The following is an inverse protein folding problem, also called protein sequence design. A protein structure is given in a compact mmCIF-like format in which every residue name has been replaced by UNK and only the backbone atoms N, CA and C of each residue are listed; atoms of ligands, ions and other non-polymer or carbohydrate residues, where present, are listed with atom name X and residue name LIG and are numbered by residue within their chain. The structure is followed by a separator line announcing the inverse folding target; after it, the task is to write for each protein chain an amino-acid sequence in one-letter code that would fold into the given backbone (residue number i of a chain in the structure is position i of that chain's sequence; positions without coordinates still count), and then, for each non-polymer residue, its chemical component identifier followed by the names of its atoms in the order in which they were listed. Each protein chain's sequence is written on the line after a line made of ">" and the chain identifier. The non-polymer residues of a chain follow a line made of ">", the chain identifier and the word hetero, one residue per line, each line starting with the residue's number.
data_IF_379012863725
#
_entry.id   IF_379012863725
#
_cell.length_a   1.000
_cell.length_b   1.000
_cell.length_c   1.000
_cell.angle_alpha   90.00
_cell.angle_beta   90.00
_cell.angle_gamma   90.00
#
_symmetry.space_group_name_H-M   'P 1'
#
loop_
_entity.id
_entity.type
_entity.pdbx_description
1 polymer ?
#
# COMPACT_ATOMS: atom_id res chain seq x y z
N UNK A 1 25.51 -0.70 15.32
CA UNK A 1 24.84 -1.53 15.90
C UNK A 1 23.61 -1.03 14.93
N UNK A 2 23.00 -2.03 13.97
CA UNK A 2 22.11 -2.74 13.31
C UNK A 2 20.76 -1.79 13.16
N UNK A 3 20.42 -1.72 14.88
CA UNK A 3 19.02 -0.96 14.91
C UNK A 3 18.75 0.92 14.72
N UNK A 4 20.07 1.21 15.36
CA UNK A 4 20.34 3.01 14.51
C UNK A 4 20.28 3.20 13.58
N UNK A 5 21.02 2.11 12.35
CA UNK A 5 20.93 2.49 11.31
C UNK A 5 19.31 2.27 10.24
N UNK A 6 18.87 1.03 10.99
CA UNK A 6 17.74 0.37 10.60
C UNK A 6 16.58 1.65 11.08
N UNK A 7 16.72 2.26 11.90
CA UNK A 7 15.55 3.11 12.38
C UNK A 7 15.46 4.29 11.86
N UNK A 8 16.90 4.79 11.64
CA UNK A 8 16.99 6.15 10.59
C UNK A 8 16.22 5.51 9.00
N UNK A 9 16.35 4.61 9.02
CA UNK A 9 15.96 4.16 7.23
C UNK A 9 14.83 4.37 7.24
N UNK A 10 14.20 3.91 8.05
CA UNK A 10 12.24 3.13 8.50
C UNK A 10 11.59 4.50 9.03
N UNK A 11 12.40 5.40 9.33
CA UNK A 11 11.93 6.87 9.50
C UNK A 11 12.03 7.77 8.19
N UNK A 12 13.19 7.62 7.47
CA UNK A 12 12.90 8.29 6.06
C UNK A 12 12.15 7.75 4.56
N UNK A 13 11.82 6.18 5.17
CA UNK A 13 10.68 5.75 4.37
C UNK A 13 9.54 6.05 4.69
N UNK A 14 9.04 5.83 6.31
CA UNK A 14 8.11 6.53 6.90
C UNK A 14 7.80 8.15 6.29
N UNK A 15 8.65 8.98 6.12
CA UNK A 15 8.48 10.35 5.95
C UNK A 15 8.51 9.92 4.38
N UNK A 16 8.70 9.63 3.57
CA UNK A 16 8.07 9.64 1.88
C UNK A 16 6.85 8.90 1.55
N UNK A 17 6.55 8.08 2.58
CA UNK A 17 5.07 7.67 2.34
C UNK A 17 4.19 8.66 3.03
N UNK A 18 4.50 9.31 4.12
CA UNK A 18 3.40 10.22 4.22
C UNK A 18 3.40 11.31 3.72
N UNK A 19 4.33 12.12 2.55
CA UNK A 19 4.50 13.13 1.97
C UNK A 19 3.21 12.73 0.80
N UNK A 20 2.59 11.50 0.36
CA UNK A 20 1.84 11.32 -0.58
C UNK A 20 0.79 10.74 0.19
N UNK A 21 -0.29 10.56 -0.55
CA UNK A 21 -1.69 9.72 -0.40
C UNK A 21 -1.72 8.89 -1.78
N UNK A 22 -1.06 8.62 -2.63
CA UNK A 22 -1.02 7.96 -3.39
C UNK A 22 -0.19 7.10 -3.33
N UNK A 23 -0.56 5.43 -4.33
CA UNK A 23 0.17 4.13 -4.34
C UNK A 23 1.72 4.80 -5.20
N UNK A 24 2.98 4.28 -4.58
CA UNK A 24 4.01 4.73 -4.75
C UNK A 24 5.18 3.32 -5.21
N UNK A 25 5.44 3.08 -6.41
CA UNK A 25 6.25 1.96 -6.67
C UNK A 25 7.32 2.08 -5.65
N UNK A 26 8.66 0.69 -5.74
CA UNK A 26 9.38 0.69 -4.69
C UNK A 26 10.78 1.41 -5.35
N UNK A 27 10.43 1.75 -7.00
CA UNK A 27 11.44 2.90 -7.76
C UNK A 27 11.28 3.96 -7.08
N UNK A 28 10.28 4.46 -6.97
CA UNK A 28 9.98 5.98 -7.15
C UNK A 28 10.03 6.17 -5.36
N UNK A 29 9.91 5.19 -4.40
CA UNK A 29 10.06 5.51 -3.32
C UNK A 29 11.42 6.07 -2.52
N UNK A 30 12.38 5.16 -3.64
CA UNK A 30 13.71 4.65 -3.70
C UNK A 30 14.47 6.17 -4.28
N UNK A 31 13.99 6.66 -5.62
CA UNK A 31 14.42 8.07 -6.36
C UNK A 31 14.05 8.98 -5.58
N UNK A 32 12.98 9.50 -4.67
CA UNK A 32 12.32 10.17 -3.89
C UNK A 32 13.80 10.38 -2.59
N UNK A 33 14.14 9.31 -1.43
CA UNK A 33 14.97 9.19 -0.53
C UNK A 33 16.40 9.58 -1.63
N UNK A 34 16.77 9.38 -2.36
CA UNK A 34 17.95 9.67 -2.95
C UNK A 34 18.12 11.51 -3.15
N UNK A 35 17.03 11.82 -3.38
CA UNK A 35 16.55 13.36 -3.85
C UNK A 35 16.45 14.19 -2.99
N UNK A 36 16.35 13.32 -1.35
CA UNK A 36 16.20 13.69 0.08
C UNK A 36 17.49 13.62 0.62
N UNK A 37 18.72 13.32 0.38
CA UNK A 37 19.74 12.83 0.58
C UNK A 37 20.34 11.53 1.30
N UNK A 38 19.26 10.76 1.04
CA UNK A 38 19.51 9.42 2.06
C UNK A 38 19.78 8.65 1.06
N UNK A 39 21.06 7.93 1.52
CA UNK A 39 21.14 6.87 1.01
C UNK A 39 21.19 5.51 1.48
N UNK A 40 19.95 4.95 0.76
CA UNK A 40 19.67 3.74 1.14
C UNK A 40 19.13 3.20 -0.62
N UNK A 41 20.23 1.63 -0.30
CA UNK A 41 20.06 0.60 -1.54
C UNK A 41 18.60 0.26 -1.91
N UNK A 42 18.05 -0.25 -3.09
CA UNK A 42 16.86 -0.43 -3.64
C UNK A 42 16.17 -1.96 -2.61
N UNK A 43 17.32 -2.54 -2.59
CA UNK A 43 16.94 -3.97 -2.17
C UNK A 43 16.41 -3.77 -0.79
N UNK A 44 17.25 -2.44 0.38
CA UNK A 44 16.90 -2.30 1.55
C UNK A 44 15.62 -1.69 2.01
N UNK A 45 14.70 -0.96 0.57
CA UNK A 45 13.63 -0.20 0.67
C UNK A 45 12.80 -1.09 0.38
N UNK A 46 12.93 -2.13 -0.70
CA UNK A 46 12.21 -3.01 -1.16
C UNK A 46 11.68 -4.19 0.09
N UNK A 47 12.90 -4.38 1.09
CA UNK A 47 12.34 -5.33 2.80
C UNK A 47 11.85 -4.23 3.45
N UNK A 48 11.95 -3.27 4.07
CA UNK A 48 11.63 -2.60 4.74
C UNK A 48 9.88 -1.88 4.35
N UNK A 49 10.01 -1.68 3.12
CA UNK A 49 8.37 -2.01 2.43
C UNK A 49 7.36 -3.16 2.63
N UNK A 50 8.54 -4.26 2.47
CA UNK A 50 7.61 -5.95 2.80
C UNK A 50 7.32 -6.07 4.51
N UNK A 51 8.04 -5.64 4.93
CA UNK A 51 8.40 -5.49 6.50
C UNK A 51 7.09 -4.56 7.04
N UNK A 52 6.51 -3.40 6.72
CA UNK A 52 5.66 -2.31 6.68
C UNK A 52 4.14 -3.33 6.31
N UNK A 53 4.04 -3.99 5.30
CA UNK A 53 3.16 -4.19 4.65
C UNK A 53 2.60 -5.47 6.07
N UNK A 54 3.87 -6.37 6.26
CA UNK A 54 3.45 -7.60 7.31
C UNK A 54 2.59 -6.90 8.39
N UNK A 55 3.59 -5.74 9.14
CA UNK A 55 2.62 -5.41 10.30
C UNK A 55 1.47 -3.87 9.99
N UNK A 56 1.10 -4.10 8.86
CA UNK A 56 -0.22 -3.02 8.87
C UNK A 56 -0.10 -2.37 8.45
N UNK A 57 0.82 -1.38 8.38
CA UNK A 57 1.66 -0.12 8.50
C UNK A 57 1.47 0.96 7.04
N UNK A 58 1.80 -0.14 5.97
CA UNK A 58 1.20 0.54 4.53
C UNK A 58 0.27 -0.70 4.04
N UNK A 59 -0.28 0.13 2.50
CA UNK A 59 -1.19 -0.68 2.06
C UNK A 59 -0.14 -0.93 0.81
N UNK A 60 -0.63 -2.34 0.35
CA UNK A 60 0.18 -3.09 -1.13
C UNK A 60 -1.12 -3.09 -1.95
N UNK A 61 -0.73 -2.62 -3.24
CA UNK A 61 -1.60 -2.59 -4.32
C UNK A 61 -0.84 -3.08 -5.57
N UNK A 62 -1.42 -4.15 -5.80
CA UNK A 62 -0.84 -5.26 -7.81
C UNK A 62 -1.18 -4.66 -8.36
N UNK A 63 -0.38 -3.78 -9.19
CA UNK A 63 -0.63 -3.21 -10.18
C UNK A 63 -0.63 -3.78 -11.77
N UNK A 64 -1.36 -3.25 -12.73
CA UNK A 64 -1.51 -4.28 -13.72
C UNK A 64 -0.55 -5.11 -14.76
N UNK A 65 0.64 -4.32 -14.37
CA UNK A 65 1.62 -5.09 -14.86
C UNK A 65 2.75 -5.92 -14.09
N UNK A 66 2.12 -5.97 -12.80
CA UNK A 66 2.19 -6.99 -11.55
C UNK A 66 3.25 -6.23 -10.72
N UNK A 67 3.44 -4.61 -10.93
CA UNK A 67 4.64 -4.44 -9.56
C UNK A 67 3.45 -3.91 -8.52
N UNK A 68 4.08 -4.05 -7.21
CA UNK A 68 3.69 -4.18 -6.12
C UNK A 68 3.85 -1.94 -6.19
N UNK A 69 2.57 -1.35 -5.71
CA UNK A 69 2.51 -0.02 -5.22
C UNK A 69 2.39 -0.32 -3.79
N UNK A 70 2.81 0.79 -2.84
CA UNK A 70 2.69 1.26 -1.82
C UNK A 70 2.39 2.49 -1.25
N UNK A 71 1.43 2.42 -0.21
CA UNK A 71 0.97 4.00 0.43
C UNK A 71 0.66 3.60 1.73
N UNK A 72 1.17 4.71 2.53
CA UNK A 72 1.19 4.91 4.05
C UNK A 72 -0.50 4.77 4.35
N UNK A 73 -1.23 3.46 5.25
CA UNK A 73 -2.02 3.33 5.73
C UNK A 73 -2.86 4.66 6.62
N UNK A 74 -3.74 5.20 5.99
CA UNK A 74 -4.23 6.28 6.51
C UNK A 74 -5.05 5.68 7.49
N UNK A 75 -5.89 4.77 8.08
CA UNK A 75 -6.58 3.93 8.89
C UNK A 75 -6.32 2.77 9.39
N UNK A 76 -6.56 2.51 10.33
CA UNK A 76 -6.15 0.89 10.88
C UNK A 76 -7.65 -0.18 10.60
N UNK A 77 -8.56 0.54 10.14
CA UNK A 77 -9.86 -0.27 9.38
C UNK A 77 -9.42 -0.60 8.35
N UNK A 78 -10.20 -1.41 8.01
CA UNK A 78 -9.98 -2.32 6.88
C UNK A 78 -10.97 -1.47 5.36
N UNK A 79 -10.08 -1.53 4.48
CA UNK A 79 -10.70 -0.18 3.20
C UNK A 79 -10.20 -1.46 2.19
N UNK A 80 -10.85 -1.16 0.94
CA UNK A 80 -10.75 -1.27 -0.50
C UNK A 80 -10.02 0.34 -0.90
N UNK A 81 -9.53 0.28 -2.33
CA UNK A 81 -8.98 0.84 -3.06
C UNK A 81 -10.07 1.14 -4.61
N UNK A 82 -9.83 2.06 -5.43
CA UNK A 82 -10.66 2.47 -6.30
C UNK A 82 -9.32 2.92 -7.18
N UNK A 83 -7.97 2.86 -8.12
CA UNK A 83 -7.29 3.12 -8.34
C UNK A 83 -7.27 3.80 -9.72
N UNK A 84 -6.90 4.71 -10.13
CA UNK A 84 -7.02 5.35 -11.80
C UNK A 84 -5.55 4.97 -12.38
N UNK A 85 -5.66 3.86 -13.60
CA UNK A 85 -4.65 3.28 -14.30
C UNK A 85 -3.94 4.01 -14.97
N UNK A 86 -4.22 5.49 -15.25
CA UNK A 86 -3.97 6.40 -16.17
C UNK A 86 -2.58 7.20 -14.91
N UNK A 87 -2.92 7.87 -13.94
CA UNK A 87 -2.44 8.68 -13.23
C UNK A 87 -2.34 8.21 -11.81
N UNK A 88 -2.39 7.18 -11.58
CA UNK A 88 -2.18 6.36 -10.19
C UNK A 88 -3.36 6.95 -9.13
N UNK A 89 -4.16 7.97 -9.36
CA UNK A 89 -5.39 8.73 -8.34
C UNK A 89 -5.81 7.71 -7.58
N UNK A 90 -5.68 7.51 -6.39
CA UNK A 90 -6.57 6.44 -5.55
C UNK A 90 -7.36 7.02 -4.81
N UNK A 91 -8.71 6.24 -4.41
CA UNK A 91 -9.45 6.79 -3.71
C UNK A 91 -9.82 5.17 -2.86
N UNK A 92 -10.30 5.68 -1.17
CA UNK A 92 -10.24 4.64 -0.30
C UNK A 92 -11.61 4.03 -0.39
N UNK A 93 -12.14 3.09 -0.63
CA UNK A 93 -13.83 2.84 -0.12
C UNK A 93 -13.76 2.02 0.79
N UNK A 94 -15.07 2.94 1.38
CA UNK A 94 -15.43 1.82 2.78
C UNK A 94 -17.30 1.54 2.85
N UNK A 95 -17.07 0.43 2.50
CA UNK A 95 -18.39 -0.26 1.89
C UNK A 95 -18.77 -0.81 2.57
N UNK A 96 -20.10 -0.68 3.26
CA UNK A 96 -20.55 -1.76 4.72
C UNK A 96 -21.20 -2.73 3.62
N UNK A 97 -22.18 -2.85 2.56
CA UNK A 97 -22.05 -3.47 1.34
C UNK A 97 -21.63 -4.32 0.92
N UNK A 98 -20.26 -4.24 0.35
CA UNK A 98 -19.23 -5.06 0.22
C UNK A 98 -18.56 -6.02 1.18
N UNK A 99 -18.43 -5.08 2.27
CA UNK A 99 -17.98 -6.26 3.61
C UNK A 99 -19.22 -7.61 3.67
N UNK A 100 -20.47 -6.93 3.68
CA UNK A 100 -21.99 -8.04 4.04
C UNK A 100 -21.82 -8.66 2.78
N UNK A 101 -22.00 -8.50 1.74
CA UNK A 101 -21.40 -9.41 0.59
C UNK A 101 -20.10 -10.37 0.86
N UNK A 102 -19.24 -10.00 0.88
CA UNK A 102 -18.31 -11.22 0.91
C UNK A 102 -18.45 -11.91 2.54
N UNK A 103 -18.78 -11.61 3.71
CA UNK A 103 -18.98 -12.27 4.92
C UNK A 103 -20.08 -13.41 4.37
N UNK A 104 -21.09 -13.01 3.84
CA UNK A 104 -22.00 -14.01 3.41
C UNK A 104 -21.90 -14.61 2.49
N UNK A 105 -21.08 -14.63 1.40
CA UNK A 105 -20.12 -15.70 0.58
C UNK A 105 -19.37 -17.08 1.24
N UNK A 106 -18.52 -16.41 2.46
CA UNK A 106 -17.97 -16.86 3.16
C UNK A 106 -18.82 -18.23 3.85
N UNK A 107 -19.76 -17.29 4.44
CA UNK A 107 -20.79 -18.38 5.36
C UNK A 107 -21.37 -19.28 4.78
N UNK A 108 -21.74 -18.96 3.55
CA UNK A 108 -22.71 -19.93 2.31
C UNK A 108 -21.74 -21.00 2.19
N UNK A 109 -20.37 -21.02 2.05
CA UNK A 109 -19.64 -21.79 1.38
C UNK A 109 -19.00 -22.72 3.33
N UNK A 110 -18.88 -22.09 3.48
CA UNK A 110 -18.83 -22.65 5.40
C UNK A 110 -17.20 -22.87 6.04
N UNK A 111 -16.76 -21.65 5.11
CA UNK A 111 -15.65 -20.77 5.34
C UNK A 111 -15.16 -20.54 6.88
N UNK A 112 -14.07 -20.55 7.64
CA UNK A 112 -13.96 -19.94 8.88
C UNK A 112 -12.69 -19.24 8.57
N UNK A 113 -12.31 -17.83 9.67
CA UNK A 113 -11.19 -17.14 9.49
C UNK A 113 -10.77 -16.72 7.91
N UNK A 114 -11.76 -16.36 7.35
CA UNK A 114 -11.53 -15.76 5.92
C UNK A 114 -11.26 -13.86 5.67
N UNK A 115 -10.21 -14.17 5.01
CA UNK A 115 -10.01 -12.56 5.06
C UNK A 115 -10.05 -12.16 3.58
N UNK A 116 -10.62 -11.10 3.16
CA UNK A 116 -10.52 -10.72 1.29
C UNK A 116 -9.91 -9.21 1.51
N UNK A 117 -9.57 -9.03 0.06
CA UNK A 117 -9.11 -7.97 -0.51
C UNK A 117 -9.71 -7.75 -1.83
N UNK A 118 -9.87 -6.56 -2.06
CA UNK A 118 -10.66 -5.74 -3.44
C UNK A 118 -9.95 -4.59 -3.43
N UNK A 119 -9.41 -4.78 -4.76
CA UNK A 119 -9.20 -3.73 -5.71
C UNK A 119 -9.62 -3.66 -6.97
N UNK A 120 -9.96 -2.08 -7.05
CA UNK A 120 -10.88 -1.78 -8.33
C UNK A 120 -9.86 -0.89 -8.95
N UNK A 121 -9.77 -0.77 -10.77
CA UNK A 121 -8.72 -0.21 -11.27
C UNK A 121 -9.41 0.16 -12.98
N UNK A 122 -9.84 1.86 -13.02
CA UNK A 122 -10.61 2.02 -13.55
C UNK A 122 -9.88 3.46 -14.45
N UNK A 123 -10.71 4.04 -14.90
CA UNK A 123 -10.22 5.71 -15.43
C UNK A 123 -10.80 6.64 -14.74
N UNK A 124 -9.96 7.58 -13.96
CA UNK A 124 -10.53 9.03 -13.27
C UNK A 124 -10.98 9.76 -14.30
N UNK A 125 -12.11 10.84 -13.61
CA UNK A 125 -12.57 12.15 -14.72
C UNK A 125 -11.85 12.90 -15.01
N UNK A 126 -10.05 12.80 -14.14
CA UNK A 126 -9.46 13.72 -15.07
C UNK A 126 -9.17 13.25 -16.88
N UNK A 127 -9.54 11.85 -17.24
CA UNK A 127 -9.30 11.51 -18.26
C UNK A 127 -10.28 11.12 -19.41
#
# INVERSE_FOLDING_TARGET
>A
MVGARSTRQKRAIAAVLAASEEFRSVQDIHAQLRASGQRVGLTTVYNQLRALAATGDVDVLRAEDGENLYRRCASDSHHHHLLCRICGATVEIDSHQLETLTANLAVEAGFTDVTHTVEIVGTCPRH
#
